data_IF_065402227182
#
_entry.id   IF_065402227182
#
_cell.length_a   1.000
_cell.length_b   1.000
_cell.length_c   1.000
_cell.angle_alpha   90.00
_cell.angle_beta   90.00
_cell.angle_gamma   90.00
#
_symmetry.space_group_name_H-M   'P 1'
#
loop_
_entity.id
_entity.type
_entity.pdbx_description
1 polymer ?
#
# COMPACT_ATOMS: atom_id res chain seq x y z
N UNK A 1 22.86 -13.22 -10.94
CA UNK A 1 22.74 -11.95 -10.86
C UNK A 1 22.45 -11.05 -10.07
N UNK A 2 22.99 -9.87 -10.09
CA UNK A 2 23.13 -9.41 -8.44
C UNK A 2 21.08 -8.60 -8.04
N UNK A 3 21.08 -7.69 -7.13
CA UNK A 3 19.99 -7.23 -6.90
C UNK A 3 19.24 -5.95 -7.83
N UNK A 4 20.70 -5.01 -7.93
CA UNK A 4 20.29 -4.07 -8.81
C UNK A 4 20.15 -4.92 -10.66
N UNK A 5 20.68 -5.97 -10.78
CA UNK A 5 20.09 -6.24 -12.42
C UNK A 5 18.89 -6.80 -12.43
N UNK A 6 18.63 -7.53 -10.87
CA UNK A 6 16.75 -8.13 -10.89
C UNK A 6 15.81 -7.34 -10.88
N UNK A 7 16.39 -5.81 -10.26
CA UNK A 7 15.25 -4.86 -10.11
C UNK A 7 15.40 -3.86 -11.34
N UNK A 8 16.52 -4.01 -12.51
CA UNK A 8 17.29 -2.83 -13.42
C UNK A 8 16.99 -1.83 -13.05
N UNK A 9 18.02 -1.00 -11.64
CA UNK A 9 18.06 -0.03 -10.74
C UNK A 9 19.49 0.25 -10.91
N UNK A 10 20.03 1.69 -10.76
CA UNK A 10 21.39 1.67 -10.90
C UNK A 10 22.00 2.20 -9.63
N UNK A 11 21.33 2.31 -8.95
CA UNK A 11 21.98 2.56 -7.65
C UNK A 11 21.39 1.98 -6.40
N UNK A 12 21.84 1.21 -5.07
CA UNK A 12 21.05 0.57 -3.96
C UNK A 12 20.03 1.53 -3.36
N UNK A 13 19.53 2.62 -3.87
CA UNK A 13 18.95 3.31 -3.12
C UNK A 13 17.17 2.62 -3.51
N UNK A 14 16.59 2.83 -2.46
CA UNK A 14 15.31 2.25 -1.98
C UNK A 14 14.53 3.37 -1.28
N UNK A 15 13.76 4.03 -1.91
CA UNK A 15 12.54 4.72 -1.31
C UNK A 15 11.76 4.30 -0.62
N UNK A 16 11.44 4.48 0.42
CA UNK A 16 10.84 3.53 1.60
C UNK A 16 9.18 3.79 0.74
N UNK A 17 8.16 2.77 0.73
CA UNK A 17 6.83 2.85 0.50
C UNK A 17 6.38 3.71 1.94
N UNK A 18 5.66 4.45 1.75
CA UNK A 18 4.98 5.42 3.28
C UNK A 18 3.84 6.20 2.74
N UNK A 19 2.77 5.19 3.37
CA UNK A 19 1.15 5.47 3.19
C UNK A 19 1.12 6.33 3.33
N UNK A 20 0.47 7.55 2.92
CA UNK A 20 -0.02 9.16 3.13
C UNK A 20 1.00 10.21 3.25
N UNK A 21 2.47 9.36 2.73
CA UNK A 21 3.71 10.29 2.43
C UNK A 21 3.87 10.24 1.01
N UNK A 22 4.33 8.78 0.78
CA UNK A 22 4.90 8.69 -0.80
C UNK A 22 3.77 8.96 -1.82
N UNK A 23 4.30 10.05 -2.99
CA UNK A 23 3.59 10.42 -4.19
C UNK A 23 3.98 9.83 -5.56
N UNK A 24 2.71 9.11 -6.96
CA UNK A 24 3.72 9.10 -7.91
C UNK A 24 4.49 10.08 -8.47
N UNK A 25 4.68 11.20 -7.61
CA UNK A 25 6.04 12.38 -8.78
C UNK A 25 7.42 11.63 -8.14
N UNK A 26 7.22 11.49 -6.55
CA UNK A 26 8.34 11.45 -5.75
C UNK A 26 8.90 10.09 -5.74
N UNK A 27 7.94 8.59 -5.97
CA UNK A 27 8.25 7.64 -6.45
C UNK A 27 8.90 7.76 -7.84
N UNK A 28 8.50 8.36 -9.19
CA UNK A 28 8.74 8.19 -10.42
C UNK A 28 10.35 9.36 -10.16
N UNK A 29 10.11 10.78 -9.58
CA UNK A 29 11.82 11.30 -9.53
C UNK A 29 12.97 10.24 -9.11
N UNK A 30 12.21 9.39 -7.98
CA UNK A 30 13.45 8.58 -7.62
C UNK A 30 14.38 7.44 -8.71
N UNK A 31 12.82 6.88 -9.35
CA UNK A 31 13.12 5.71 -10.38
C UNK A 31 13.69 6.68 -11.60
N UNK A 32 13.74 7.78 -11.90
CA UNK A 32 14.43 8.41 -13.05
C UNK A 32 15.92 8.58 -13.08
N UNK A 33 16.35 8.99 -11.51
CA UNK A 33 17.24 9.03 -10.60
C UNK A 33 18.59 7.60 -10.63
N UNK A 34 17.31 6.54 -11.19
CA UNK A 34 17.91 5.51 -10.85
C UNK A 34 18.34 4.75 -9.86
N UNK A 35 17.58 5.05 -8.54
CA UNK A 35 17.22 4.64 -7.17
C UNK A 35 15.92 3.58 -7.94
N UNK A 36 14.97 2.74 -6.73
CA UNK A 36 14.22 2.56 -6.81
C UNK A 36 13.01 3.15 -5.95
N UNK A 37 12.08 4.23 -6.78
CA UNK A 37 10.69 4.67 -6.73
C UNK A 37 9.90 3.59 -5.76
N UNK A 38 8.78 3.75 -4.98
CA UNK A 38 7.84 3.69 -4.21
C UNK A 38 6.52 4.04 -3.98
N UNK A 39 5.62 3.10 -4.14
CA UNK A 39 4.15 3.58 -3.73
C UNK A 39 3.34 2.70 -2.28
N UNK A 40 3.22 3.36 -1.43
CA UNK A 40 2.67 3.29 0.03
C UNK A 40 1.62 3.02 -0.33
N UNK A 41 0.42 1.60 -0.65
CA UNK A 41 -0.90 1.80 -1.43
C UNK A 41 -1.73 0.94 -0.04
N UNK A 42 -1.42 0.27 0.69
CA UNK A 42 -1.93 -0.45 1.80
C UNK A 42 -3.03 0.33 2.82
N UNK A 43 -2.77 1.95 2.46
CA UNK A 43 -4.02 2.69 3.06
C UNK A 43 -4.75 3.05 2.00
N UNK A 44 -4.86 2.49 0.52
CA UNK A 44 -5.60 3.03 0.03
C UNK A 44 -7.02 2.19 -0.69
N UNK A 45 -8.15 2.10 -1.55
CA UNK A 45 -8.70 1.50 -2.01
C UNK A 45 -7.94 0.71 -3.49
N UNK A 46 -8.77 -0.35 -4.01
CA UNK A 46 -8.12 -0.60 -5.06
C UNK A 46 -8.24 0.30 -6.36
N UNK A 47 -9.53 0.91 -6.16
CA UNK A 47 -9.54 2.31 -7.78
C UNK A 47 -8.33 3.00 -7.37
N UNK A 48 -8.16 3.57 -5.95
CA UNK A 48 -7.28 4.78 -5.91
C UNK A 48 -5.72 4.24 -6.06
N UNK A 49 -5.28 3.11 -6.14
CA UNK A 49 -4.07 2.39 -6.21
C UNK A 49 -3.81 2.31 -7.27
N UNK A 50 -4.69 1.64 -8.23
CA UNK A 50 -4.50 1.52 -9.69
C UNK A 50 -4.13 3.30 -10.61
N UNK A 51 -4.98 4.01 -9.37
CA UNK A 51 -4.87 5.43 -10.60
C UNK A 51 -3.51 5.82 -10.21
N UNK A 52 -3.03 5.71 -9.01
CA UNK A 52 -1.67 6.09 -8.69
C UNK A 52 -0.45 5.67 -9.11
N UNK A 53 -0.49 4.06 -9.94
CA UNK A 53 0.28 3.32 -9.97
C UNK A 53 -0.09 3.57 -11.37
N UNK A 54 -0.80 3.87 -12.28
CA UNK A 54 -1.13 4.04 -13.88
C UNK A 54 -0.37 5.41 -13.82
N UNK A 55 -0.95 6.79 -12.87
CA UNK A 55 -0.04 8.08 -12.69
C UNK A 55 1.72 7.74 -12.81
N UNK A 56 2.10 7.22 -11.86
CA UNK A 56 3.13 6.80 -11.89
C UNK A 56 3.97 6.18 -13.32
N UNK A 57 3.72 5.54 -13.83
CA UNK A 57 3.51 4.92 -14.74
C UNK A 57 4.03 5.82 -16.84
N UNK A 58 2.76 7.02 -16.21
CA UNK A 58 2.85 8.05 -16.79
C UNK A 58 4.04 9.09 -16.68
N UNK A 59 4.76 9.37 -15.71
CA UNK A 59 5.78 10.08 -15.29
C UNK A 59 7.09 9.41 -15.34
N UNK A 60 7.39 7.96 -15.22
CA UNK A 60 8.61 7.26 -15.43
C UNK A 60 8.34 5.96 -16.12
N UNK A 61 9.50 6.24 -17.21
CA UNK A 61 9.83 4.83 -17.92
C UNK A 61 10.55 3.66 -17.06
N UNK A 62 11.23 4.24 -15.89
CA UNK A 62 12.15 3.35 -15.16
C UNK A 62 11.40 2.61 -13.67
N UNK A 63 11.99 1.60 -13.31
CA UNK A 63 11.42 0.57 -12.59
C UNK A 63 11.19 1.37 -11.26
N UNK A 64 9.73 0.80 -10.95
CA UNK A 64 9.36 0.97 -9.52
C UNK A 64 8.56 0.02 -9.03
N UNK A 65 8.46 0.37 -7.26
CA UNK A 65 7.76 -0.66 -6.75
C UNK A 65 6.62 -0.09 -6.14
N UNK A 66 5.72 -0.90 -5.31
CA UNK A 66 4.21 -0.84 -4.96
C UNK A 66 4.02 -1.70 -3.88
N UNK A 67 3.51 -1.11 -2.56
CA UNK A 67 3.37 -1.77 -1.43
C UNK A 67 2.26 -1.72 -0.31
N UNK A 68 1.61 -3.02 -0.36
CA UNK A 68 0.28 -3.36 0.53
C UNK A 68 0.72 -3.75 2.03
N UNK A 69 -0.51 -3.48 2.64
CA UNK A 69 -0.69 -4.48 4.14
C UNK A 69 -1.03 -5.79 3.84
N UNK A 70 -0.09 -6.86 4.44
CA UNK A 70 -0.75 -8.26 4.49
C UNK A 70 -0.99 -8.84 5.96
N UNK A 71 -2.13 -7.92 6.65
CA UNK A 71 -2.08 -8.30 8.23
C UNK A 71 -3.27 -9.56 8.37
N UNK A 72 -3.11 -9.73 9.41
CA UNK A 72 -4.80 -10.75 9.77
C UNK A 72 -5.67 -9.50 9.80
N UNK A 73 -6.71 -9.31 9.41
CA UNK A 73 -7.86 -9.11 9.34
C UNK A 73 -8.63 -9.40 10.58
N UNK A 74 -9.12 -8.56 11.67
CA UNK A 74 -9.91 -9.02 12.70
C UNK A 74 -11.37 -8.19 12.69
N UNK A 75 -12.56 -9.27 12.62
CA UNK A 75 -13.85 -8.47 13.07
C UNK A 75 -14.05 -7.54 14.19
N UNK A 76 -14.86 -6.27 13.82
CA UNK A 76 -15.43 -5.43 14.29
C UNK A 76 -15.81 -5.80 15.80
N UNK A 77 -15.28 -5.81 16.72
CA UNK A 77 -15.66 -6.20 18.24
C UNK A 77 -16.58 -4.64 18.44
N UNK A 78 -17.93 -4.89 18.32
CA UNK A 78 -18.30 -3.17 18.42
C UNK A 78 -18.62 -2.91 19.76
N UNK A 79 -18.33 -3.67 20.74
CA UNK A 79 -18.62 -3.57 22.14
C UNK A 79 -17.15 -2.92 22.89
N UNK A 80 -15.79 -3.15 22.00
CA UNK A 80 -14.80 -2.36 22.58
C UNK A 80 -14.66 -1.09 21.48
N UNK A 81 -14.96 -0.94 20.40
CA UNK A 81 -15.26 0.07 19.75
C UNK A 81 -16.27 1.36 20.76
N UNK A 82 -17.33 1.12 21.03
CA UNK A 82 -18.13 1.67 22.10
C UNK A 82 -17.18 2.64 22.70
N UNK A 83 -16.48 1.61 23.51
CA UNK A 83 -15.78 1.83 25.00
C UNK A 83 -15.30 2.99 24.48
N UNK A 84 -13.94 2.42 23.75
CA UNK A 84 -13.19 3.29 22.77
C UNK A 84 -13.89 4.94 22.48
N UNK A 85 -14.48 4.75 21.92
CA UNK A 85 -15.29 6.22 21.27
C UNK A 85 -15.82 6.75 22.57
N UNK A 86 -16.19 6.20 23.24
CA UNK A 86 -17.22 6.74 24.76
C UNK A 86 -15.34 7.27 25.69
N UNK A 87 -14.14 6.53 25.57
CA UNK A 87 -12.82 6.55 26.08
C UNK A 87 -12.08 8.28 25.66
N UNK A 88 -12.40 8.30 24.37
CA UNK A 88 -11.93 9.29 23.36
C UNK A 88 -13.11 10.55 23.34
N UNK A 89 -14.41 10.34 23.41
CA UNK A 89 -15.29 11.43 23.93
C UNK A 89 -14.81 13.05 24.69
N UNK A 90 -13.86 13.00 25.67
CA UNK A 90 -13.41 14.28 26.41
C UNK A 90 -12.72 14.83 25.51
N UNK A 91 -11.76 14.44 24.27
CA UNK A 91 -10.81 14.60 23.43
C UNK A 91 -11.81 15.49 22.41
N UNK A 92 -12.61 14.80 21.60
CA UNK A 92 -13.28 15.58 20.93
C UNK A 92 -13.91 17.00 21.24
N UNK A 93 -15.02 16.76 22.19
CA UNK A 93 -15.49 17.71 23.02
C UNK A 93 -14.59 19.14 23.21
N UNK A 94 -13.13 19.56 23.55
CA UNK A 94 -12.08 19.67 23.81
C UNK A 94 -12.05 20.67 22.63
N UNK A 95 -12.00 19.92 21.64
CA UNK A 95 -12.16 20.44 19.85
C UNK A 95 -13.81 21.21 19.43
N UNK A 96 -15.06 21.18 20.54
CA UNK A 96 -16.49 21.33 20.07
C UNK A 96 -16.72 19.85 19.24
N UNK A 97 -15.92 18.80 18.96
CA UNK A 97 -16.20 17.89 18.09
C UNK A 97 -17.52 17.13 18.77
N UNK A 98 -17.93 15.91 18.11
CA UNK A 98 -18.34 14.65 18.41
C UNK A 98 -17.35 13.73 18.05
N UNK A 99 -17.02 12.34 18.27
CA UNK A 99 -16.53 11.00 18.15
C UNK A 99 -17.42 10.70 16.59
N UNK A 100 -16.84 9.64 16.28
CA UNK A 100 -18.04 9.40 15.16
C UNK A 100 -18.90 7.88 15.91
N UNK A 101 -20.07 8.06 15.41
CA UNK A 101 -21.18 6.92 15.45
C UNK A 101 -20.58 5.43 15.63
N UNK A 102 -19.36 4.95 14.35
CA UNK A 102 -18.81 3.76 14.64
C UNK A 102 -17.49 3.72 13.77
N UNK A 103 -17.00 3.05 14.21
CA UNK A 103 -15.70 2.33 13.62
C UNK A 103 -15.66 1.58 12.63
N UNK A 104 -14.68 2.17 11.14
CA UNK A 104 -15.07 1.38 10.12
C UNK A 104 -13.15 0.71 10.09
N UNK A 105 -12.77 -0.86 9.33
CA UNK A 105 -11.97 -0.91 8.46
C UNK A 105 -11.37 0.36 7.65
N UNK A 106 -10.91 0.98 7.83
CA UNK A 106 -10.23 2.09 7.21
C UNK A 106 -8.54 1.24 6.23
N UNK A 107 -8.24 0.37 6.38
CA UNK A 107 -6.72 -0.28 5.75
C UNK A 107 -7.31 -1.88 5.47
N UNK A 108 -7.79 -1.82 4.23
CA UNK A 108 -8.11 -3.61 3.90
C UNK A 108 -6.44 -3.75 3.99
N UNK A 109 -6.85 -5.55 4.29
CA UNK A 109 -5.42 -6.16 3.75
C UNK A 109 -5.80 -7.21 2.33
N UNK A 110 -4.26 -6.95 2.24
CA UNK A 110 -4.10 -7.79 0.94
C UNK A 110 -4.49 -9.43 1.00
N UNK A 111 -4.49 -9.94 2.18
CA UNK A 111 -5.24 -11.17 2.70
C UNK A 111 -6.70 -11.22 2.22
N UNK A 112 -7.44 -9.93 2.27
CA UNK A 112 -8.91 -10.35 1.95
C UNK A 112 -9.44 -10.57 0.98
N UNK A 113 -9.15 -10.36 -0.20
CA UNK A 113 -9.19 -10.52 -1.51
C UNK A 113 -8.03 -10.35 -2.24
N UNK A 114 -8.78 -11.10 -3.94
CA UNK A 114 -7.42 -10.81 -4.83
C UNK A 114 -7.49 -9.53 -5.73
N UNK A 115 -8.43 -8.14 -4.84
CA UNK A 115 -8.88 -7.04 -6.05
C UNK A 115 -7.38 -6.21 -5.94
N UNK A 116 -6.35 -6.04 -5.31
CA UNK A 116 -5.15 -5.65 -5.27
C UNK A 116 -4.52 -6.50 -6.24
N UNK A 117 -4.46 -7.68 -6.27
CA UNK A 117 -3.68 -8.82 -7.07
C UNK A 117 -4.26 -8.42 -8.26
N UNK A 118 -5.16 -8.53 -8.64
CA UNK A 118 -5.68 -8.18 -9.86
C UNK A 118 -4.99 -6.99 -10.77
N UNK A 119 -4.71 -5.73 -9.56
CA UNK A 119 -4.08 -4.53 -9.87
C UNK A 119 -2.48 -4.44 -10.37
N UNK A 120 -2.35 -5.11 -9.56
CA UNK A 120 -1.11 -5.54 -9.47
C UNK A 120 -0.75 -6.30 -11.13
N UNK A 121 -1.27 -7.25 -10.85
CA UNK A 121 -1.51 -8.18 -12.54
C UNK A 121 -1.17 -7.43 -13.77
N UNK A 122 -2.17 -6.48 -13.82
CA UNK A 122 -3.32 -5.41 -14.96
C UNK A 122 -1.60 -4.85 -14.82
N UNK A 123 -0.92 -3.96 -13.95
CA UNK A 123 -0.07 -2.93 -13.86
C UNK A 123 0.85 -3.14 -14.12
N UNK A 124 1.24 -4.41 -13.38
CA UNK A 124 2.57 -5.22 -13.95
C UNK A 124 4.15 -3.97 -13.24
N UNK A 125 4.00 -3.30 -12.02
CA UNK A 125 5.05 -2.96 -11.27
C UNK A 125 6.58 -4.02 -11.41
N UNK A 126 7.73 -3.09 -11.26
CA UNK A 126 8.76 -3.84 -11.11
C UNK A 126 8.78 -4.60 -9.85
N UNK A 127 8.33 -4.15 -8.65
CA UNK A 127 8.61 -5.28 -7.61
C UNK A 127 7.23 -4.71 -6.81
N UNK A 128 6.97 -6.01 -5.66
CA UNK A 128 6.12 -5.90 -5.08
C UNK A 128 6.02 -6.01 -3.43
N UNK A 129 6.24 -5.32 -2.57
CA UNK A 129 6.41 -5.49 -1.18
C UNK A 129 4.98 -4.98 -0.39
N UNK A 130 5.41 -6.10 0.87
CA UNK A 130 4.49 -6.12 1.85
C UNK A 130 4.94 -6.11 2.93
N UNK A 131 3.99 -5.43 4.02
CA UNK A 131 3.88 -5.22 5.45
C UNK A 131 2.88 -6.03 6.41
N UNK A 132 3.38 -6.72 7.56
CA UNK A 132 2.91 -6.96 8.65
C UNK A 132 2.11 -8.61 8.18
N UNK A 133 2.93 -8.99 7.31
CA UNK A 133 2.62 -10.63 6.59
C UNK A 133 2.99 -10.90 5.76
N UNK A 134 3.19 -12.27 5.00
CA UNK A 134 3.01 -12.40 3.94
C UNK A 134 1.85 -12.93 2.83
N UNK A 135 1.54 -12.81 1.77
CA UNK A 135 0.37 -13.39 0.92
C UNK A 135 -0.01 -14.72 1.10
N UNK A 136 -0.95 -15.13 0.96
CA UNK A 136 -1.35 -16.31 0.45
C UNK A 136 -0.67 -17.20 -0.74
N UNK A 137 -0.63 -18.64 -0.66
CA UNK A 137 0.25 -19.11 -1.45
C UNK A 137 0.00 -18.74 -3.02
N UNK A 138 -0.94 -18.79 -3.13
CA UNK A 138 -1.73 -18.40 -4.65
C UNK A 138 -1.51 -17.28 -5.08
N UNK A 139 -1.52 -16.29 -4.63
CA UNK A 139 -1.39 -15.06 -4.74
C UNK A 139 0.22 -14.59 -4.71
N UNK A 140 1.08 -14.68 -3.87
CA UNK A 140 2.63 -15.21 -4.54
C UNK A 140 3.21 -16.21 -5.63
N UNK A 141 2.37 -16.93 -5.72
CA UNK A 141 2.23 -17.44 -7.23
C UNK A 141 1.83 -16.86 -8.20
N UNK A 142 0.92 -16.18 -8.60
CA UNK A 142 0.38 -15.68 -9.84
C UNK A 142 1.47 -13.99 -9.73
N UNK A 143 1.70 -13.28 -8.50
CA UNK A 143 2.54 -12.53 -8.40
C UNK A 143 3.97 -13.01 -9.42
N UNK A 144 5.16 -14.35 -8.98
CA UNK A 144 5.85 -14.37 -9.66
C UNK A 144 5.86 -14.68 -11.08
N UNK A 145 4.37 -15.32 -11.34
CA UNK A 145 4.45 -15.80 -13.05
C UNK A 145 3.89 -14.75 -13.89
N UNK A 146 3.74 -13.49 -13.16
CA UNK A 146 3.58 -12.37 -14.09
C UNK A 146 4.76 -11.76 -14.20
N UNK A 147 6.30 -12.14 -13.46
CA UNK A 147 7.07 -11.24 -13.85
C UNK A 147 7.93 -10.42 -12.48
#
# INVERSE_FOLDING_TARGET
>A
MSLLQQLAIKHPIFLAPMAGVSTPELAAEVSNQGGLGSLGLGANTPQSAREQILKTQALTENPFQVNFFCHQSTELNVEKAKQWLEYLRPHFEKFGAQPPQELHCIYPSFLDNDDFLNIVLETKPKAVSFHFGIPHPHQIKALKEAG
#
